data_IF_657003282931
#
_entry.id   IF_657003282931
#
_cell.length_a   1.000
_cell.length_b   1.000
_cell.length_c   1.000
_cell.angle_alpha   90.00
_cell.angle_beta   90.00
_cell.angle_gamma   90.00
#
_symmetry.space_group_name_H-M   'P 1'
#
loop_
_entity.id
_entity.type
_entity.pdbx_description
1 polymer ?
#
# COMPACT_ATOMS: atom_id res chain seq x y z
N UNK A 1 22.09 10.74 14.78
CA UNK A 1 21.33 11.95 15.64
C UNK A 1 19.80 11.38 15.15
N UNK A 2 19.63 10.91 16.70
CA UNK A 2 17.83 10.51 16.74
C UNK A 2 17.08 11.92 16.44
N UNK A 3 16.65 12.14 14.95
CA UNK A 3 15.25 12.91 15.01
C UNK A 3 14.01 12.43 15.24
N UNK A 4 13.98 13.51 16.69
CA UNK A 4 12.60 13.18 17.06
C UNK A 4 11.29 14.12 16.21
N UNK A 5 11.46 13.57 15.07
CA UNK A 5 10.48 14.01 14.15
C UNK A 5 9.29 13.65 14.57
N UNK A 6 8.36 14.77 15.00
CA UNK A 6 7.08 14.81 15.38
C UNK A 6 5.99 15.27 14.34
N UNK A 7 5.42 14.32 13.98
CA UNK A 7 4.26 14.17 12.74
C UNK A 7 2.93 14.49 13.47
N UNK A 8 2.38 15.54 12.67
CA UNK A 8 0.73 15.58 13.36
C UNK A 8 -0.21 15.84 12.43
N UNK A 9 0.25 14.99 11.08
CA UNK A 9 -0.69 14.79 10.27
C UNK A 9 -0.20 13.65 8.83
N UNK A 10 -1.11 12.71 8.39
CA UNK A 10 -0.53 11.79 7.52
C UNK A 10 -2.04 11.57 6.67
N UNK A 11 -1.39 12.11 4.92
CA UNK A 11 -2.37 11.40 3.96
C UNK A 11 -1.92 10.23 3.39
N UNK A 12 -3.04 9.72 3.31
CA UNK A 12 -2.49 8.21 2.67
C UNK A 12 -3.16 8.18 0.72
N UNK A 13 -2.45 8.46 -0.15
CA UNK A 13 -2.65 8.36 -1.23
C UNK A 13 -2.75 6.98 -2.06
N UNK A 14 -3.03 6.12 -2.77
CA UNK A 14 -2.99 5.17 -3.49
C UNK A 14 -4.26 4.33 -3.96
N UNK A 15 -3.95 2.95 -3.97
CA UNK A 15 -5.29 2.14 -4.56
C UNK A 15 -5.41 1.01 -3.30
N UNK A 16 -5.53 -0.60 -3.48
CA UNK A 16 -5.83 -1.21 -3.02
C UNK A 16 -4.90 -1.62 -2.37
N UNK A 17 -3.61 -1.36 -2.14
CA UNK A 17 -2.41 -1.77 -1.38
C UNK A 17 -2.46 -1.02 0.13
N UNK A 18 -3.00 0.67 -0.19
CA UNK A 18 -3.25 1.82 0.90
C UNK A 18 -4.24 1.86 1.47
N UNK A 19 -5.67 1.01 0.03
CA UNK A 19 -6.66 1.44 0.90
C UNK A 19 -6.57 0.04 2.37
N UNK A 20 -6.26 -0.49 2.68
CA UNK A 20 -5.89 -1.95 3.36
C UNK A 20 -6.40 -3.05 3.12
N UNK A 21 -6.99 -3.35 1.86
CA UNK A 21 -7.87 -4.79 1.32
C UNK A 21 -7.25 -5.76 1.90
N UNK A 22 -7.91 -6.79 2.82
CA UNK A 22 -7.49 -8.30 3.24
C UNK A 22 -7.13 -7.66 4.94
N UNK A 23 -7.30 -6.94 5.26
CA UNK A 23 -6.98 -6.73 6.65
C UNK A 23 -8.17 -6.22 7.00
N UNK A 24 -9.02 -6.92 7.40
CA UNK A 24 -10.58 -6.76 7.22
C UNK A 24 -10.80 -6.84 9.13
N UNK A 25 -11.88 -5.63 9.37
CA UNK A 25 -12.03 -5.43 10.70
C UNK A 25 -13.50 -5.86 11.31
N UNK A 26 -13.45 -6.68 12.49
CA UNK A 26 -15.26 -7.25 12.73
C UNK A 26 -16.56 -6.27 12.07
N UNK A 27 -16.43 -4.95 12.10
CA UNK A 27 -17.47 -3.70 11.83
C UNK A 27 -17.05 -4.16 10.26
N UNK A 28 -16.39 -4.85 9.24
CA UNK A 28 -16.28 -4.64 7.79
C UNK A 28 -15.62 -3.81 7.13
N UNK A 29 -15.05 -3.24 8.01
CA UNK A 29 -13.81 -2.06 7.38
C UNK A 29 -12.89 -2.67 7.09
N UNK A 30 -12.05 -2.19 6.45
CA UNK A 30 -10.20 -2.43 5.95
C UNK A 30 -9.77 -1.29 6.61
N UNK A 31 -8.56 -2.17 7.95
CA UNK A 31 -7.64 -1.64 8.65
C UNK A 31 -5.94 -0.85 7.51
N UNK A 32 -5.45 -2.05 7.54
CA UNK A 32 -4.71 -1.79 6.74
C UNK A 32 -3.16 -0.90 7.08
N UNK A 33 -1.95 -1.07 6.18
CA UNK A 33 -0.71 -0.72 6.64
C UNK A 33 -1.04 0.78 6.86
N UNK A 34 -1.69 1.77 6.07
CA UNK A 34 -1.59 2.84 6.73
C UNK A 34 -2.40 3.62 8.06
N UNK A 35 -3.50 2.78 7.90
CA UNK A 35 -4.39 3.51 9.27
C UNK A 35 -3.53 2.32 10.52
N UNK A 36 -2.80 1.21 10.34
CA UNK A 36 -1.86 0.76 11.24
C UNK A 36 -0.64 2.34 12.17
N UNK A 37 -0.21 2.49 10.67
CA UNK A 37 0.56 3.28 10.71
C UNK A 37 0.16 4.84 11.44
N UNK A 38 -0.88 5.38 10.92
CA UNK A 38 -1.62 6.62 11.32
C UNK A 38 -1.63 6.39 13.07
N UNK A 39 -2.74 4.81 13.18
CA UNK A 39 -2.74 5.05 14.85
C UNK A 39 -1.42 4.70 15.75
N UNK A 40 -0.52 4.25 15.39
CA UNK A 40 1.54 4.68 15.94
C UNK A 40 1.42 5.93 15.85
N UNK A 41 1.22 6.87 15.03
CA UNK A 41 1.57 8.06 15.18
C UNK A 41 0.79 9.05 15.91
N UNK A 42 -0.61 8.57 15.86
CA UNK A 42 -2.06 9.16 16.49
C UNK A 42 -1.45 9.04 18.76
N UNK A 43 -0.66 7.69 18.71
CA UNK A 43 -0.18 7.86 19.95
C UNK A 43 0.57 8.42 20.78
N UNK A 44 1.22 8.64 19.45
CA UNK A 44 3.02 10.00 19.66
C UNK A 44 2.49 11.31 19.99
N UNK A 45 1.53 11.66 18.77
CA UNK A 45 1.08 12.95 18.92
C UNK A 45 -0.69 13.36 19.01
N UNK A 46 -0.59 13.68 20.21
CA UNK A 46 -1.71 14.89 20.64
C UNK A 46 -2.45 15.67 19.16
N UNK A 47 -3.74 15.12 19.04
CA UNK A 47 -4.46 15.80 17.69
C UNK A 47 -3.99 15.45 16.46
N UNK A 48 -3.21 14.48 16.22
CA UNK A 48 -2.95 13.96 15.17
C UNK A 48 -4.09 13.86 13.98
N UNK A 49 -3.52 14.35 12.75
CA UNK A 49 -4.86 14.45 11.84
C UNK A 49 -4.62 13.12 10.63
N UNK A 50 -5.44 12.54 10.23
CA UNK A 50 -5.53 11.27 9.50
C UNK A 50 -6.49 11.55 7.99
N UNK A 51 -6.13 11.32 6.95
CA UNK A 51 -6.70 10.98 5.78
C UNK A 51 -6.51 10.30 5.00
N UNK A 52 -7.41 9.06 4.08
CA UNK A 52 -6.97 7.67 3.34
C UNK A 52 -7.63 8.04 2.36
N UNK A 53 -7.26 8.42 1.24
CA UNK A 53 -8.05 8.78 -0.30
C UNK A 53 -7.92 7.71 -1.12
N UNK A 54 -7.29 6.55 -0.74
CA UNK A 54 -6.82 5.19 -1.26
C UNK A 54 -8.20 4.91 -2.09
N UNK A 55 -8.44 4.18 -3.22
CA UNK A 55 -9.75 3.68 -3.66
C UNK A 55 -8.93 1.90 -4.23
N UNK A 56 -9.40 0.93 -4.22
CA UNK A 56 -8.97 -0.12 -5.20
C UNK A 56 -9.54 0.02 -6.51
N UNK A 57 -8.22 -0.75 -7.01
CA UNK A 57 -8.11 -1.06 -8.42
C UNK A 57 -7.92 0.42 -9.39
N UNK A 58 -7.72 1.50 -8.72
CA UNK A 58 -7.09 2.54 -8.95
C UNK A 58 -6.19 2.48 -9.86
N UNK A 59 -5.64 3.30 -11.33
CA UNK A 59 -4.56 3.49 -11.81
C UNK A 59 -4.07 4.72 -11.11
N UNK A 60 -2.91 4.68 -11.42
CA UNK A 60 -1.95 5.97 -11.52
C UNK A 60 -2.68 7.12 -12.45
N UNK A 61 -3.30 6.66 -13.06
CA UNK A 61 -4.59 8.45 -14.11
C UNK A 61 -5.23 8.49 -13.25
N UNK A 62 -5.90 7.71 -12.56
CA UNK A 62 -6.84 7.97 -11.41
C UNK A 62 -6.58 8.26 -10.50
N UNK A 63 -5.24 7.86 -9.88
CA UNK A 63 -5.19 8.25 -8.66
C UNK A 63 -4.76 10.01 -8.53
N UNK A 64 -3.90 10.14 -9.99
CA UNK A 64 -3.93 11.68 -10.23
C UNK A 64 -5.15 12.64 -10.23
N UNK A 65 -6.13 12.20 -11.39
CA UNK A 65 -6.82 12.84 -11.41
C UNK A 65 -7.81 13.20 -10.19
N UNK A 66 -7.86 12.19 -9.46
CA UNK A 66 -9.01 12.12 -7.87
C UNK A 66 -8.02 12.27 -6.96
N UNK A 67 -7.17 11.79 -6.52
CA UNK A 67 -7.04 11.97 -5.38
C UNK A 67 -5.60 12.86 -5.05
N UNK A 68 -5.06 13.62 -6.04
CA UNK A 68 -3.32 14.32 -5.83
C UNK A 68 -3.62 15.78 -5.65
N UNK A 69 -4.86 16.01 -6.56
CA UNK A 69 -4.76 17.64 -5.77
C UNK A 69 -5.76 17.51 -4.23
N UNK A 70 -6.43 16.84 -4.11
CA UNK A 70 -7.29 16.83 -2.90
C UNK A 70 -6.05 16.56 -1.71
N UNK A 71 -5.22 15.72 -1.90
CA UNK A 71 -3.94 15.44 -0.79
C UNK A 71 -3.09 16.86 -0.68
N UNK A 72 -2.55 17.89 -1.72
CA UNK A 72 -2.11 18.78 -2.37
C UNK A 72 -2.73 19.90 -1.40
N UNK A 73 -4.30 20.27 -1.57
CA UNK A 73 -5.12 20.44 -0.33
C UNK A 73 -5.09 20.60 0.98
N UNK A 74 -4.57 19.48 1.15
CA UNK A 74 -4.43 19.23 2.85
C UNK A 74 -3.35 19.76 3.64
N UNK A 75 -2.46 19.78 2.56
CA UNK A 75 -0.85 20.37 3.55
C UNK A 75 -0.42 19.43 4.08
N UNK A 76 -0.24 18.30 4.29
CA UNK A 76 0.26 17.27 5.89
C UNK A 76 1.26 17.44 5.85
N UNK A 77 2.03 16.55 7.09
CA UNK A 77 2.95 16.29 7.21
C UNK A 77 3.97 15.07 6.48
N UNK A 78 3.23 14.00 6.31
CA UNK A 78 3.14 12.99 5.69
C UNK A 78 2.40 12.74 4.75
N UNK A 79 2.91 12.74 3.13
CA UNK A 79 2.29 11.93 2.13
C UNK A 79 2.96 11.21 2.27
N UNK A 80 1.91 9.64 1.89
CA UNK A 80 2.31 8.62 1.30
C UNK A 80 1.63 8.35 -0.41
N UNK A 81 2.37 8.37 -1.46
CA UNK A 81 1.70 7.60 -3.03
C UNK A 81 2.76 6.09 -2.90
N UNK A 82 1.71 5.60 -3.57
CA UNK A 82 1.44 4.43 -3.77
C UNK A 82 0.63 4.18 -5.21
N UNK A 83 0.95 4.43 -6.62
CA UNK A 83 0.43 4.06 -7.42
C UNK A 83 1.16 3.51 -8.73
N UNK A 84 0.38 2.94 -10.02
CA UNK A 84 0.94 2.20 -11.19
C UNK A 84 1.51 0.62 -11.18
N UNK A 85 1.49 0.29 -10.13
CA UNK A 85 1.48 -1.09 -10.11
C UNK A 85 0.26 -1.91 -10.51
N UNK A 86 -1.20 -1.67 -10.64
CA UNK A 86 -2.09 -1.58 -11.19
C UNK A 86 -1.62 -1.66 -13.13
N UNK A 87 -1.43 -0.49 -13.38
CA UNK A 87 -0.67 -0.45 -15.05
C UNK A 87 -0.20 -1.64 -15.28
N UNK A 88 1.28 -2.11 -14.48
CA UNK A 88 2.09 -2.91 -14.96
C UNK A 88 1.15 -4.40 -14.79
N UNK A 89 0.43 -4.32 -14.48
CA UNK A 89 -0.14 -5.82 -14.55
C UNK A 89 -1.23 -5.71 -15.96
N UNK A 90 -1.85 -4.53 -16.72
CA UNK A 90 -2.23 -4.57 -18.00
C UNK A 90 -1.54 -5.63 -18.90
N UNK A 91 -2.26 -6.12 -19.82
CA UNK A 91 -1.82 -6.53 -21.13
C UNK A 91 -1.07 -5.16 -21.98
N UNK A 92 -2.24 -4.25 -22.28
CA UNK A 92 -1.65 -2.90 -23.04
C UNK A 92 -0.73 -1.72 -22.46
N UNK A 93 0.09 -2.27 -21.37
CA UNK A 93 0.57 -1.54 -20.66
C UNK A 93 1.62 -0.40 -21.20
N UNK A 94 1.09 0.85 -21.12
CA UNK A 94 2.15 2.11 -21.56
C UNK A 94 3.15 2.40 -20.51
N UNK A 95 4.69 2.19 -20.58
CA UNK A 95 4.73 2.42 -19.13
C UNK A 95 5.79 3.87 -19.37
N UNK A 96 5.81 4.15 -20.69
CA UNK A 96 6.05 5.49 -20.97
C UNK A 96 4.88 6.65 -20.11
N UNK A 97 3.80 6.30 -20.39
CA UNK A 97 2.73 6.72 -19.93
C UNK A 97 2.38 6.70 -17.95
N UNK A 98 2.46 5.23 -17.60
CA UNK A 98 2.75 5.09 -16.24
C UNK A 98 3.72 6.28 -15.58
N UNK A 99 5.23 6.33 -16.12
CA UNK A 99 6.16 7.59 -15.77
C UNK A 99 5.90 8.21 -15.66
N UNK A 100 5.21 8.95 -16.62
CA UNK A 100 4.87 10.28 -16.83
C UNK A 100 3.91 10.67 -15.76
N UNK A 101 2.73 9.97 -15.43
CA UNK A 101 1.74 10.32 -14.58
C UNK A 101 2.07 10.08 -13.16
N UNK A 102 2.95 9.19 -12.94
CA UNK A 102 3.74 8.95 -11.74
C UNK A 102 4.53 10.34 -11.49
N UNK A 103 5.20 10.69 -12.44
CA UNK A 103 6.25 12.24 -12.29
C UNK A 103 5.01 13.24 -11.85
N UNK A 104 4.45 13.30 -12.54
CA UNK A 104 3.60 14.48 -12.36
C UNK A 104 2.81 14.12 -10.85
N UNK A 105 2.12 13.21 -10.51
CA UNK A 105 1.43 12.89 -9.07
C UNK A 105 2.81 13.45 -8.35
N UNK A 106 4.02 13.06 -8.17
CA UNK A 106 5.01 13.55 -7.34
C UNK A 106 5.87 14.94 -7.31
N UNK A 107 5.83 15.11 -8.51
CA UNK A 107 5.52 16.77 -8.81
C UNK A 107 4.69 17.65 -7.88
N UNK A 108 3.85 17.33 -8.11
CA UNK A 108 2.71 18.36 -7.54
C UNK A 108 2.52 17.81 -5.73
N UNK A 109 3.00 16.39 -5.37
CA UNK A 109 2.96 16.21 -3.95
C UNK A 109 3.30 16.59 -3.18
N UNK A 110 5.00 16.35 -3.72
CA UNK A 110 6.08 17.05 -2.71
C UNK A 110 6.44 18.05 -2.55
N UNK A 111 6.15 19.14 -3.23
CA UNK A 111 6.25 20.46 -2.70
C UNK A 111 5.15 20.82 -1.75
N UNK A 112 4.27 20.40 -1.45
CA UNK A 112 3.16 20.54 -0.56
C UNK A 112 2.71 19.97 0.58
N UNK A 113 3.57 19.01 0.87
CA UNK A 113 4.12 18.23 2.60
C UNK A 113 5.20 18.60 2.60
N UNK A 114 5.38 18.09 4.15
CA UNK A 114 6.52 18.26 4.93
C UNK A 114 7.54 16.85 4.77
N UNK A 115 6.90 15.89 4.07
CA UNK A 115 7.91 14.66 4.08
C UNK A 115 6.75 13.77 2.43
N UNK A 116 7.14 13.38 1.63
CA UNK A 116 6.87 12.73 0.24
C UNK A 116 7.01 11.53 0.51
N UNK A 117 6.76 9.80 1.01
CA UNK A 117 6.98 8.92 1.54
C UNK A 117 6.44 8.30 -0.22
N UNK A 118 7.50 7.52 -1.07
CA UNK A 118 7.31 6.87 -2.12
C UNK A 118 7.35 5.27 -1.73
N UNK A 119 7.07 4.50 -2.41
CA UNK A 119 7.75 2.69 -1.80
C UNK A 119 7.53 1.83 -3.58
N UNK A 120 8.43 1.19 -3.32
CA UNK A 120 8.50 -0.20 -4.32
C UNK A 120 7.70 -1.18 -3.46
N UNK A 121 6.69 -1.21 -4.45
CA UNK A 121 5.41 -2.53 -3.52
C UNK A 121 5.60 -3.52 -3.36
N UNK A 122 5.52 -4.37 -2.52
CA UNK A 122 6.46 -5.55 -2.34
C UNK A 122 5.42 -6.92 -3.12
N UNK A 123 6.07 -7.67 -3.23
CA UNK A 123 5.33 -8.66 -4.50
C UNK A 123 5.45 -10.59 -4.17
N UNK A 124 4.21 -10.87 -4.34
CA UNK A 124 3.91 -12.71 -3.69
C UNK A 124 4.97 -13.45 -4.58
N UNK A 125 5.81 -14.14 -3.96
CA UNK A 125 6.95 -15.14 -4.91
C UNK A 125 5.74 -15.56 -6.03
N UNK A 126 6.20 -15.88 -7.29
CA UNK A 126 6.08 -16.87 -8.23
C UNK A 126 5.55 -16.33 -9.54
N UNK A 127 5.59 -16.99 -9.90
CA UNK A 127 5.45 -17.63 -11.97
C UNK A 127 4.79 -15.71 -12.35
N UNK A 128 3.56 -15.11 -11.76
CA UNK A 128 2.72 -14.30 -12.06
C UNK A 128 3.80 -12.88 -11.60
N UNK A 129 4.35 -12.99 -10.72
CA UNK A 129 5.42 -11.73 -10.43
C UNK A 129 6.47 -12.38 -11.38
N UNK A 130 7.39 -13.38 -11.59
CA UNK A 130 8.37 -13.04 -12.61
C UNK A 130 8.15 -12.28 -14.22
N UNK A 131 6.64 -12.74 -14.67
CA UNK A 131 6.33 -12.25 -15.86
C UNK A 131 6.11 -10.94 -15.45
N UNK A 132 6.00 -10.33 -14.86
CA UNK A 132 6.15 -8.39 -14.56
C UNK A 132 6.74 -7.96 -14.03
N UNK A 133 7.56 -8.31 -13.37
CA UNK A 133 9.05 -8.16 -13.24
C UNK A 133 9.95 -7.31 -13.52
N UNK A 134 10.04 -6.94 -14.93
CA UNK A 134 10.37 -5.85 -15.78
C UNK A 134 9.79 -4.72 -16.21
N UNK A 135 8.54 -4.66 -15.60
CA UNK A 135 7.68 -3.55 -15.86
C UNK A 135 7.81 -2.76 -14.44
N UNK A 136 7.97 -4.01 -13.50
CA UNK A 136 7.71 -3.70 -11.97
C UNK A 136 9.22 -2.60 -11.74
N UNK A 137 10.32 -3.30 -11.90
CA UNK A 137 11.74 -2.81 -12.08
C UNK A 137 11.52 -1.27 -12.66
N UNK A 138 11.19 -1.19 -13.89
CA UNK A 138 10.80 0.10 -14.69
C UNK A 138 10.18 1.37 -13.85
N UNK A 139 9.44 0.58 -13.46
CA UNK A 139 8.60 1.42 -12.37
C UNK A 139 9.09 1.61 -11.04
N UNK A 140 10.06 1.28 -10.53
CA UNK A 140 10.73 1.01 -9.53
C UNK A 140 12.27 2.08 -9.47
N UNK A 141 12.83 2.15 -10.41
CA UNK A 141 13.64 3.13 -11.05
C UNK A 141 13.20 4.61 -11.52
N UNK A 142 11.69 4.65 -11.66
CA UNK A 142 11.47 5.59 -11.81
C UNK A 142 11.22 6.10 -10.33
N UNK A 143 10.47 5.70 -9.61
CA UNK A 143 10.24 6.15 -8.17
C UNK A 143 11.98 6.61 -7.09
N UNK A 144 12.56 5.95 -7.66
CA UNK A 144 13.84 5.95 -7.44
C UNK A 144 14.36 7.56 -7.44
N UNK A 145 14.68 7.92 -8.88
CA UNK A 145 14.70 8.87 -9.79
C UNK A 145 14.14 10.00 -9.25
N UNK A 146 12.59 10.02 -8.76
CA UNK A 146 11.92 10.57 -8.44
C UNK A 146 12.30 11.56 -6.79
N UNK A 147 12.58 9.81 -6.33
CA UNK A 147 12.60 10.03 -4.64
C UNK A 147 13.92 11.01 -4.80
N UNK A 148 15.04 10.37 -5.59
CA UNK A 148 16.07 11.72 -5.25
C UNK A 148 16.45 13.23 -5.69
N UNK A 149 15.10 13.52 -7.03
CA UNK A 149 15.16 14.68 -7.74
C UNK A 149 14.33 15.70 -6.56
N UNK A 150 13.14 14.96 -5.64
CA UNK A 150 12.40 15.91 -5.09
C UNK A 150 12.48 15.67 -3.88
N UNK A 151 13.98 14.56 -3.20
CA UNK A 151 13.86 14.82 -1.51
C UNK A 151 12.71 14.07 -1.31
N UNK A 152 12.31 12.83 -1.44
CA UNK A 152 11.33 11.97 -1.28
C UNK A 152 11.90 10.70 -0.59
N UNK A 153 11.37 9.80 0.39
CA UNK A 153 11.84 8.94 0.79
C UNK A 153 11.21 7.51 0.39
N UNK A 154 11.88 6.78 0.02
CA UNK A 154 11.41 5.44 -0.69
C UNK A 154 11.59 4.39 0.26
N UNK A 155 10.38 3.87 0.80
CA UNK A 155 10.21 2.27 1.53
C UNK A 155 10.30 0.93 0.43
N UNK A 156 11.51 0.32 0.48
CA UNK A 156 11.97 -0.77 -0.50
C UNK A 156 11.12 -2.04 0.52
N UNK A 157 10.32 -2.35 0.14
CA UNK A 157 9.23 -3.31 0.22
C UNK A 157 9.84 -4.47 -0.91
N UNK A 158 10.01 -4.20 -2.01
CA UNK A 158 10.06 -5.11 -2.84
C UNK A 158 11.67 -5.73 -2.81
N UNK A 159 12.45 -5.15 -2.28
CA UNK A 159 13.75 -5.74 -1.93
C UNK A 159 13.46 -6.62 -0.45
N UNK A 160 12.76 -6.86 -0.01
CA UNK A 160 12.50 -7.59 1.25
C UNK A 160 11.71 -8.98 1.52
N UNK A 161 12.46 -10.23 1.60
CA UNK A 161 12.32 -11.72 1.12
C UNK A 161 11.13 -11.71 1.71
N UNK A 162 11.39 -11.31 2.86
CA UNK A 162 9.69 -11.78 4.10
C UNK A 162 8.51 -11.75 3.08
N UNK A 163 8.38 -10.56 3.13
CA UNK A 163 7.01 -9.55 1.90
C UNK A 163 7.00 -10.60 0.84
N UNK A 164 7.96 -11.38 -0.14
CA UNK A 164 7.64 -12.26 -0.90
C UNK A 164 6.81 -13.19 -0.47
N UNK A 165 7.33 -13.79 0.53
CA UNK A 165 6.40 -15.56 1.22
C UNK A 165 4.95 -15.46 1.09
N UNK A 166 4.53 -16.10 1.00
CA UNK A 166 3.18 -16.23 0.50
C UNK A 166 2.36 -15.80 1.25
N UNK A 167 2.81 -16.72 2.68
CA UNK A 167 1.84 -16.37 4.29
C UNK A 167 1.66 -15.01 4.45
N UNK A 168 2.58 -13.63 3.58
CA UNK A 168 1.91 -12.37 3.83
C UNK A 168 0.78 -12.02 3.29
N UNK A 169 0.57 -12.85 1.77
CA UNK A 169 -0.71 -12.28 1.21
C UNK A 169 -1.84 -13.42 1.40
N UNK A 170 -2.97 -12.82 1.30
CA UNK A 170 -4.45 -13.31 1.65
C UNK A 170 -4.90 -14.39 0.17
N UNK A 171 -5.76 -15.14 0.76
CA UNK A 171 -6.28 -16.16 -0.29
C UNK A 171 -6.54 -15.52 -1.74
N UNK A 172 -6.49 -14.20 -1.73
CA UNK A 172 -6.88 -13.55 -3.12
C UNK A 172 -5.44 -13.17 -4.44
N UNK A 173 -4.19 -13.67 -3.02
CA UNK A 173 -3.04 -14.05 -3.63
C UNK A 173 -2.13 -12.57 -4.33
N UNK A 174 -2.94 -11.51 -3.99
CA UNK A 174 -2.68 -9.90 -4.55
C UNK A 174 -2.48 -8.84 -3.62
N UNK A 175 -3.50 -9.23 -1.94
CA UNK A 175 -3.00 -8.29 -1.15
C UNK A 175 -2.93 -8.46 0.24
N UNK A 176 -2.11 -8.35 0.90
CA UNK A 176 -1.41 -8.29 2.34
C UNK A 176 -2.65 -9.12 3.27
N UNK A 177 -2.05 -9.91 4.01
CA UNK A 177 -2.76 -10.23 5.55
C UNK A 177 -2.54 -9.43 6.62
N UNK A 178 -2.84 -8.91 7.65
CA UNK A 178 -3.08 -8.55 8.64
C UNK A 178 -1.40 -8.36 9.04
N UNK A 179 -0.69 -9.42 8.89
CA UNK A 179 0.61 -8.85 9.45
C UNK A 179 1.39 -8.67 8.13
N UNK A 180 1.20 -8.60 6.93
CA UNK A 180 2.17 -8.04 6.02
C UNK A 180 1.81 -6.97 6.16
N UNK A 181 0.72 -6.43 6.36
CA UNK A 181 0.45 -5.16 6.42
C UNK A 181 0.98 -4.03 7.89
N UNK A 182 1.31 -4.81 8.64
CA UNK A 182 1.56 -4.35 10.02
C UNK A 182 3.67 -4.28 9.83
N UNK A 183 3.98 -4.97 8.97
CA UNK A 183 5.47 -5.30 8.86
C UNK A 183 5.70 -3.89 7.98
N UNK A 184 4.78 -3.62 6.78
CA UNK A 184 4.53 -2.28 5.93
C UNK A 184 4.51 -1.34 6.76
N UNK A 185 3.79 -0.99 7.93
CA UNK A 185 3.29 -0.13 8.69
C UNK A 185 4.67 0.44 9.10
N UNK A 186 5.30 -0.88 9.67
CA UNK A 186 6.65 -0.40 10.10
C UNK A 186 7.91 -0.42 9.68
N UNK A 187 7.69 -0.99 8.23
CA UNK A 187 8.76 -0.16 7.01
C UNK A 187 8.66 1.13 7.10
N UNK A 188 7.60 1.80 6.97
CA UNK A 188 7.69 3.26 7.02
C UNK A 188 7.57 4.02 8.14
N UNK A 189 7.28 3.76 9.22
CA UNK A 189 7.77 4.01 10.30
C UNK A 189 9.13 4.25 10.74
N UNK A 190 9.81 2.90 10.51
CA UNK A 190 11.10 3.18 10.42
C UNK A 190 12.19 4.04 9.31
N UNK A 191 11.43 4.30 8.35
CA UNK A 191 11.82 5.02 7.15
C UNK A 191 12.01 6.64 7.31
N UNK A 192 10.69 7.00 8.27
CA UNK A 192 10.36 8.18 8.78
C UNK A 192 11.61 8.51 9.84
N UNK A 193 12.48 7.58 10.06
CA UNK A 193 13.63 8.13 11.59
C UNK A 193 12.60 7.65 12.82
N UNK A 194 11.63 6.78 12.71
CA UNK A 194 10.77 6.73 13.81
C UNK A 194 11.90 5.33 15.18
N UNK A 195 11.85 5.33 16.02
CA UNK A 195 12.28 4.49 16.73
C UNK A 195 11.98 2.78 16.48
N UNK A 196 12.55 1.76 15.90
CA UNK A 196 12.72 0.63 15.56
C UNK A 196 11.49 0.35 16.72
N UNK A 197 10.00 -0.32 16.78
CA UNK A 197 9.63 -1.21 17.39
C UNK A 197 9.57 -3.06 17.08
N UNK A 198 9.60 -2.95 15.85
CA UNK A 198 10.25 -4.44 15.16
C UNK A 198 11.02 -4.88 14.03
N UNK A 199 11.56 -6.03 14.07
CA UNK A 199 12.37 -6.09 12.80
C UNK A 199 11.33 -6.71 11.70
N UNK A 200 10.64 -6.09 10.85
CA UNK A 200 9.96 -5.98 9.96
C UNK A 200 10.30 -6.87 8.67
N UNK A 201 11.81 -7.04 8.67
CA UNK A 201 12.11 -7.98 7.48
C UNK A 201 12.87 -10.02 7.85
N UNK A 202 12.42 -9.68 9.32
CA UNK A 202 12.66 -11.55 10.10
C UNK A 202 12.39 -11.90 9.23
N UNK A 203 12.70 -12.97 8.58
CA UNK A 203 12.07 -14.16 7.83
C UNK A 203 10.83 -14.70 8.96
N UNK A 204 10.36 -15.47 8.24
CA UNK A 204 9.16 -16.72 9.28
C UNK A 204 9.63 -17.76 9.32
N UNK A 205 9.60 -18.79 10.47
CA UNK A 205 10.11 -19.60 10.60
C UNK A 205 9.57 -21.15 9.11
N UNK A 206 10.59 -21.95 8.42
CA UNK A 206 9.87 -22.82 7.61
C UNK A 206 8.77 -23.22 8.09
N UNK A 207 7.92 -23.13 6.97
CA UNK A 207 6.53 -23.90 6.75
C UNK A 207 6.62 -24.88 6.42
N UNK A 208 5.56 -25.53 7.35
CA UNK A 208 5.25 -27.14 7.47
C UNK A 208 5.10 -27.40 5.53
N UNK A 209 5.09 -28.41 5.04
CA UNK A 209 4.90 -29.13 3.40
C UNK A 209 3.47 -29.05 3.41
N UNK A 210 2.99 -28.40 2.71
CA UNK A 210 1.83 -28.63 2.42
C UNK A 210 1.28 -30.19 1.31
N UNK A 211 0.26 -30.47 1.58
CA UNK A 211 0.63 -31.92 0.53
C UNK A 211 -0.03 -31.13 -1.01
N UNK A 212 0.05 -32.18 -1.90
CA UNK A 212 -0.54 -31.24 -3.19
C UNK A 212 -1.95 -31.39 -3.64
N UNK A 213 -2.56 -32.14 -2.54
CA UNK A 213 -3.82 -32.17 -2.74
C UNK A 213 -4.90 -30.92 -2.15
N UNK A 214 -3.73 -31.08 -1.31
CA UNK A 214 -4.53 -29.09 -0.35
C UNK A 214 -4.20 -28.17 -1.32
N UNK A 215 -3.37 -28.16 -2.01
CA UNK A 215 -3.11 -27.18 -3.13
C UNK A 215 -3.67 -27.18 -4.08
N UNK A 216 -4.11 -28.15 -4.74
CA UNK A 216 -5.06 -28.08 -5.79
C UNK A 216 -6.15 -27.52 -5.52
N UNK A 217 -6.67 -27.69 -4.40
CA UNK A 217 -7.90 -27.42 -3.50
C UNK A 217 -8.33 -25.78 -3.51
N UNK A 218 -6.95 -25.48 -3.26
CA UNK A 218 -6.71 -24.29 -2.79
C UNK A 218 -6.30 -23.13 -4.34
N UNK A 219 -5.92 -23.42 -5.37
CA UNK A 219 -6.24 -23.27 -6.50
C UNK A 219 -6.89 -23.05 -6.78
N UNK A 220 -7.98 -24.21 -7.23
CA UNK A 220 -9.15 -24.19 -7.28
C UNK A 220 -10.20 -23.36 -6.83
N UNK A 221 -10.04 -23.07 -5.62
CA UNK A 221 -11.33 -22.19 -4.95
C UNK A 221 -10.50 -20.47 -5.35
N UNK A 222 -9.37 -20.16 -4.87
CA UNK A 222 -8.81 -19.08 -5.76
C UNK A 222 -9.19 -18.83 -7.07
N UNK A 223 -8.82 -19.62 -8.65
CA UNK A 223 -9.36 -19.47 -9.68
C UNK A 223 -11.00 -18.90 -9.73
N UNK A 224 -12.02 -19.53 -8.92
CA UNK A 224 -13.55 -19.43 -8.84
C UNK A 224 -13.88 -18.49 -8.38
N UNK A 225 -12.95 -17.65 -6.60
CA UNK A 225 -13.92 -16.91 -5.97
C UNK A 225 -12.83 -15.30 -6.28
N UNK A 226 -11.75 -15.50 -6.69
CA UNK A 226 -10.73 -14.45 -7.25
C UNK A 226 -10.73 -13.93 -8.54
N UNK A 227 -9.48 -14.86 -8.95
CA UNK A 227 -9.74 -14.80 -10.41
C UNK A 227 -10.45 -14.66 -11.60
N UNK A 228 -11.37 -15.32 -11.71
CA UNK A 228 -12.50 -15.19 -12.57
C UNK A 228 -13.60 -14.37 -12.55
N UNK A 229 -13.93 -13.16 -11.23
CA UNK A 229 -14.61 -12.24 -11.40
C UNK A 229 -13.59 -11.44 -11.84
N UNK A 230 -12.26 -11.29 -10.98
CA UNK A 230 -11.58 -10.10 -12.10
C UNK A 230 -11.19 -10.18 -13.28
N UNK A 231 -10.99 -11.12 -14.04
CA UNK A 231 -11.22 -11.45 -15.32
C UNK A 231 -12.59 -10.63 -16.20
N UNK A 232 -13.39 -10.98 -15.70
CA UNK A 232 -14.76 -11.00 -15.91
C UNK A 232 -15.05 -9.29 -15.76
N UNK A 233 -14.36 -8.53 -14.72
CA UNK A 233 -14.35 -7.27 -14.55
C UNK A 233 -13.62 -6.22 -15.81
N UNK A 234 -12.41 -7.20 -15.76
CA UNK A 234 -11.30 -6.51 -16.65
C UNK A 234 -12.12 -6.71 -18.15
N UNK A 235 -12.38 -7.67 -18.51
CA UNK A 235 -13.43 -7.53 -20.14
C UNK A 235 -14.04 -6.81 -20.07
N UNK A 236 -15.14 -6.58 -19.41
CA UNK A 236 -16.23 -5.36 -19.13
C UNK A 236 -15.77 -3.70 -18.43
N UNK A 237 -14.39 -3.89 -18.43
CA UNK A 237 -14.05 -2.37 -18.23
C UNK A 237 -14.57 -1.92 -17.07
N UNK A 238 -14.62 -2.70 -16.04
CA UNK A 238 -15.17 -2.13 -14.47
C UNK A 238 -14.36 -2.49 -13.83
N UNK A 239 -14.10 -1.43 -13.03
CA UNK A 239 -13.28 -1.91 -11.27
C UNK A 239 -14.08 -2.10 -10.19
N UNK A 240 -13.58 -2.59 -9.59
CA UNK A 240 -13.81 -3.23 -7.96
C UNK A 240 -14.12 -1.86 -7.08
N UNK A 241 -13.21 -0.64 -7.46
CA UNK A 241 -13.55 0.33 -6.73
C UNK A 241 -14.43 1.71 -7.18
N UNK A 242 -15.11 1.21 -8.54
CA UNK A 242 -16.48 2.23 -9.28
C UNK A 242 -17.26 2.52 -8.10
N UNK A 243 -17.86 3.99 -8.37
CA UNK A 243 -18.43 4.45 -7.62
C UNK A 243 -18.20 4.32 -5.37
N UNK A 244 -16.85 3.63 -5.49
CA UNK A 244 -16.54 3.97 -4.40
C UNK A 244 -16.03 4.79 -3.83
N UNK A 245 -16.11 5.99 -2.79
CA UNK A 245 -15.55 7.04 -1.96
C UNK A 245 -14.28 6.37 -1.35
N UNK A 246 -13.02 7.51 -0.94
CA UNK A 246 -12.51 7.04 -0.06
C UNK A 246 -12.97 6.62 1.57
N UNK A 247 -12.62 5.83 2.31
CA UNK A 247 -13.04 5.21 3.32
C UNK A 247 -12.79 6.56 4.41
N UNK A 248 -11.84 7.29 4.34
CA UNK A 248 -11.65 8.43 4.85
C UNK A 248 -11.15 10.16 4.52
N UNK A 249 -12.03 10.64 3.54
CA UNK A 249 -11.46 11.36 2.72
C UNK A 249 -10.96 13.14 2.60
N UNK A 250 -11.29 13.00 4.46
CA UNK A 250 -11.12 14.47 5.30
C UNK A 250 -9.94 14.13 6.07
N UNK A 251 -9.03 15.20 6.58
CA UNK A 251 -7.67 15.30 6.93
C UNK A 251 -8.36 15.78 8.83
N UNK A 252 -8.98 14.59 8.98
CA UNK A 252 -9.64 14.98 10.31
C UNK A 252 -8.66 14.40 11.19
N UNK A 253 -9.13 14.92 12.94
CA UNK A 253 -8.33 14.10 13.91
C UNK A 253 -8.64 12.76 13.67
N UNK A 254 -7.75 11.78 14.73
CA UNK A 254 -7.37 10.50 14.51
C UNK A 254 -7.32 10.17 16.07
N UNK A 255 -8.04 9.68 16.16
CA UNK A 255 -7.91 8.79 17.93
C UNK A 255 -7.10 6.89 17.55
N UNK A 256 -6.42 6.60 17.99
CA UNK A 256 -5.78 5.39 18.09
C UNK A 256 -7.00 4.61 18.73
N UNK A 257 -7.52 3.80 18.05
CA UNK A 257 -8.56 3.15 18.47
C UNK A 257 -7.57 1.71 19.39
N UNK A 258 -7.66 2.15 20.15
CA UNK A 258 -7.20 1.04 21.43
C UNK A 258 -8.11 -0.18 21.38
N UNK A 259 -7.66 -1.20 20.85
CA UNK A 259 -8.10 -2.49 20.88
C UNK A 259 -7.71 -2.97 22.46
N UNK A 260 -8.58 -2.80 23.62
CA UNK A 260 -9.09 -3.27 24.64
C UNK A 260 -8.57 -4.61 24.30
N UNK A 261 -8.04 -5.59 24.73
CA UNK A 261 -7.99 -7.17 24.92
C UNK A 261 -8.79 -7.31 25.50
N UNK A 262 -10.29 -8.25 25.10
CA UNK A 262 -11.27 -8.59 25.48
C UNK A 262 -10.47 -9.49 26.19
N UNK A 263 -11.33 -9.00 28.10
CA UNK A 263 -10.90 -9.44 28.81
C UNK A 263 -11.07 -11.00 29.22
N UNK A 264 -10.33 -11.51 30.11
CA UNK A 264 -10.65 -13.03 31.15
C UNK A 264 -11.95 -13.61 30.40
#
# INVERSE_FOLDING_TARGET
MQMNANYTSLVAVGDSFTEGMSDLLPDGSYRGWADVLAGRLAARSPGFRYANLAVRGKLIGQILDEQVDTAVAMGADVVTLVGGLNDTLRPNCDMGRVRGLLTEAVEKLAPSCGRLVLMRSPGRNGPVMERFRPRMEELFACVDELAVRHGALVVDLYGAPALGDQRMWDTDRLHLTAEGHRRVAEAVWQRLGLPVEDDWRAELPPAEPVGWPARRASDIRFARQHLGPWIARRVTGRSSGDGRSPKRPELLPYEAQICTPSGE
#
